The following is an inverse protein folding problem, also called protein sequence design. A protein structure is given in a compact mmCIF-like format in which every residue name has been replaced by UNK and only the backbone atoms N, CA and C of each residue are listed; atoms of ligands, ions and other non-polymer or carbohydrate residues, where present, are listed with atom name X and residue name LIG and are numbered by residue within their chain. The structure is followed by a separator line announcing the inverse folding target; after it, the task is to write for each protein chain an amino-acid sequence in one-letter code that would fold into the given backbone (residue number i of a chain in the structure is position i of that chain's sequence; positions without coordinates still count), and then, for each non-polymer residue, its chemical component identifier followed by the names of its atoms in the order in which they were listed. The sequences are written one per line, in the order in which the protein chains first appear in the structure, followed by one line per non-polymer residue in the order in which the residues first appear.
data_IF_722448156683
#
_entry.id   IF_722448156683
#
_cell.length_a   1.000
_cell.length_b   1.000
_cell.length_c   1.000
_cell.angle_alpha   90.00
_cell.angle_beta   90.00
_cell.angle_gamma   90.00
#
_symmetry.space_group_name_H-M   'P 1'
#
loop_
_entity.id
_entity.type
_entity.pdbx_description
1 polymer ?
#
# COMPACT_ATOMS: atom_id res chain seq x y z
N UNK A 1 -3.09 -6.09 18.82
CA UNK A 1 -3.34 -4.78 17.57
C UNK A 1 -3.38 -3.57 18.03
N UNK A 2 -4.21 -3.05 19.35
CA UNK A 2 -4.08 -1.61 20.00
C UNK A 2 -3.07 -1.06 19.87
N UNK A 3 -2.26 -1.72 20.96
CA UNK A 3 -0.46 -1.37 20.77
C UNK A 3 -0.18 -1.16 19.87
N UNK A 4 -0.22 -1.96 18.50
CA UNK A 4 0.41 -1.32 17.31
C UNK A 4 -0.18 -0.22 17.21
N UNK A 5 -1.14 -0.22 16.85
CA UNK A 5 -2.39 1.66 16.13
C UNK A 5 -1.28 2.41 17.19
N UNK A 6 -1.41 2.49 18.67
CA UNK A 6 -0.87 3.12 20.09
C UNK A 6 0.45 3.46 19.34
N UNK A 7 1.48 2.68 19.13
CA UNK A 7 2.94 2.96 18.55
C UNK A 7 3.12 3.79 17.63
N UNK A 8 2.10 3.43 16.46
CA UNK A 8 2.09 4.34 15.20
C UNK A 8 1.87 5.65 15.43
N UNK A 9 0.78 6.45 16.17
CA UNK A 9 0.28 7.03 16.46
C UNK A 9 1.23 8.04 17.21
N UNK A 10 2.27 7.07 18.21
CA UNK A 10 2.92 7.63 18.71
C UNK A 10 4.81 8.44 17.74
N UNK A 11 4.62 7.24 16.83
CA UNK A 11 5.95 7.91 16.17
C UNK A 11 5.63 8.59 14.76
N UNK A 12 4.45 8.93 14.36
CA UNK A 12 3.60 9.96 13.50
C UNK A 12 3.92 11.24 14.76
N UNK A 13 3.32 11.16 16.13
CA UNK A 13 3.42 13.00 16.55
C UNK A 13 4.89 13.02 16.92
N UNK A 14 6.28 11.97 16.78
CA UNK A 14 7.47 12.27 16.98
C UNK A 14 8.07 12.86 16.01
N UNK A 15 7.69 12.12 14.31
CA UNK A 15 7.64 12.97 13.79
C UNK A 15 7.64 14.14 13.47
N UNK A 16 6.56 14.57 13.77
CA UNK A 16 5.61 16.04 13.16
C UNK A 16 6.44 16.98 14.00
N UNK A 17 7.12 16.50 15.54
CA UNK A 17 8.15 17.52 16.62
C UNK A 17 9.12 17.22 16.17
N UNK A 18 9.91 16.91 15.15
CA UNK A 18 11.10 16.27 14.92
C UNK A 18 11.75 17.32 14.03
N UNK A 19 10.57 17.25 12.65
CA UNK A 19 10.55 17.56 11.37
C UNK A 19 10.79 19.10 11.32
N UNK A 20 11.37 19.86 10.53
CA UNK A 20 12.16 20.94 10.35
C UNK A 20 11.05 21.15 9.05
N UNK A 21 10.75 22.16 8.34
CA UNK A 21 10.59 23.00 7.32
C UNK A 21 11.78 22.65 6.20
N UNK A 22 11.56 22.11 4.57
CA UNK A 22 13.28 22.12 3.95
C UNK A 22 13.36 23.50 3.63
N UNK A 23 14.68 23.24 4.16
CA UNK A 23 15.56 24.66 3.95
C UNK A 23 16.09 24.62 2.75
N UNK A 24 16.77 23.74 2.16
CA UNK A 24 17.28 23.36 1.22
C UNK A 24 16.85 23.88 -0.65
N UNK A 25 17.21 25.06 -1.31
CA UNK A 25 16.49 25.69 -1.89
C UNK A 25 16.68 24.90 -3.26
N UNK A 26 17.62 23.93 -3.45
CA UNK A 26 17.94 23.55 -4.63
C UNK A 26 16.38 22.25 -4.70
N UNK A 27 16.46 21.48 -3.67
CA UNK A 27 15.52 19.93 -3.14
C UNK A 27 14.08 20.92 -3.58
N UNK A 28 14.02 22.29 -2.78
CA UNK A 28 12.70 23.06 -2.82
C UNK A 28 12.24 23.47 -4.24
N UNK A 29 13.29 23.81 -5.42
CA UNK A 29 12.99 23.78 -6.82
C UNK A 29 12.40 22.47 -7.48
N UNK A 30 13.50 21.22 -7.47
CA UNK A 30 13.44 20.19 -7.90
C UNK A 30 11.83 18.98 -7.35
N UNK A 31 11.31 19.94 -6.41
CA UNK A 31 10.25 19.61 -5.52
C UNK A 31 9.15 19.84 -6.59
N UNK A 32 9.01 21.77 -6.28
CA UNK A 32 7.96 22.20 -7.22
C UNK A 32 7.88 21.79 -8.67
N UNK A 33 9.24 21.42 -9.21
CA UNK A 33 8.74 21.00 -11.15
C UNK A 33 8.15 19.58 -10.76
N UNK A 34 8.26 18.60 -10.03
CA UNK A 34 8.00 17.44 -10.15
C UNK A 34 6.49 17.67 -9.61
N UNK A 35 5.67 18.26 -8.59
CA UNK A 35 4.62 18.84 -8.51
C UNK A 35 3.66 18.83 -10.06
N UNK A 36 4.68 19.95 -10.41
CA UNK A 36 4.04 20.59 -11.92
C UNK A 36 3.93 19.54 -12.85
N UNK A 37 5.19 18.74 -13.58
CA UNK A 37 5.10 17.57 -14.14
C UNK A 37 4.09 16.63 -13.81
N UNK A 38 3.61 16.64 -12.60
CA UNK A 38 2.72 15.41 -12.05
C UNK A 38 1.32 15.98 -12.37
N UNK A 39 0.74 17.27 -12.68
CA UNK A 39 -0.30 18.05 -12.66
C UNK A 39 -1.19 18.11 -10.75
N UNK A 40 -0.06 18.31 -9.88
CA UNK A 40 -0.52 18.25 -9.22
C UNK A 40 -0.42 20.11 -8.31
N UNK A 41 -1.72 20.15 -8.19
CA UNK A 41 -2.04 21.94 -7.94
C UNK A 41 -1.90 22.07 -6.82
N UNK A 42 -2.15 21.17 -5.37
CA UNK A 42 -2.39 21.51 -3.85
C UNK A 42 -0.99 21.47 -3.27
N UNK A 43 -0.60 22.72 -2.83
CA UNK A 43 0.56 22.54 -2.19
C UNK A 43 1.02 21.80 -1.17
N UNK A 44 1.73 21.04 -1.08
CA UNK A 44 1.80 19.73 -0.12
C UNK A 44 2.89 20.20 0.16
N UNK A 45 3.21 20.91 1.67
CA UNK A 45 4.52 20.64 2.94
C UNK A 45 5.29 19.82 2.85
N UNK A 46 6.82 20.06 2.46
CA UNK A 46 7.71 19.04 3.01
C UNK A 46 8.32 19.39 3.99
N UNK A 47 8.87 18.27 4.45
CA UNK A 47 9.45 18.61 6.13
C UNK A 47 10.77 17.49 5.80
N UNK A 48 11.79 18.13 6.53
CA UNK A 48 13.44 17.43 6.65
C UNK A 48 13.34 16.84 8.27
N UNK A 49 13.75 15.53 8.14
CA UNK A 49 14.04 14.69 9.26
C UNK A 49 14.79 13.69 9.27
N UNK A 50 15.54 13.63 10.06
CA UNK A 50 16.83 12.52 11.16
C UNK A 50 15.90 11.61 11.07
N UNK A 51 15.03 11.21 11.45
CA UNK A 51 14.83 9.90 11.78
C UNK A 51 13.72 8.87 10.78
N UNK A 52 13.68 9.64 9.82
CA UNK A 52 13.35 8.64 8.62
C UNK A 52 14.50 8.09 7.69
N UNK A 53 14.62 6.70 7.31
CA UNK A 53 15.24 5.82 6.09
C UNK A 53 14.97 6.05 4.80
N UNK A 54 13.20 6.29 4.57
CA UNK A 54 12.85 6.80 3.15
C UNK A 54 11.86 8.09 3.18
N UNK A 55 11.72 8.73 2.20
CA UNK A 55 10.77 9.49 2.45
C UNK A 55 9.36 9.26 2.42
N UNK A 56 8.67 9.38 2.79
CA UNK A 56 7.17 9.51 3.20
C UNK A 56 5.87 10.15 2.82
N UNK A 57 5.15 10.05 2.00
CA UNK A 57 4.02 10.73 2.42
C UNK A 57 2.94 10.40 3.33
N UNK A 58 2.62 11.32 4.41
CA UNK A 58 2.01 11.22 5.62
C UNK A 58 0.24 11.95 5.58
N UNK A 59 -0.81 11.28 6.01
CA UNK A 59 -1.68 12.46 6.07
C UNK A 59 -3.06 12.34 5.27
N UNK A 60 -4.05 11.90 5.61
CA UNK A 60 -5.50 11.67 5.05
C UNK A 60 -5.51 12.88 3.74
N UNK A 61 -6.29 14.10 5.61
CA UNK A 61 -6.80 15.29 4.80
C UNK A 61 -5.98 16.49 4.35
N UNK A 62 -4.39 16.34 5.66
CA UNK A 62 -3.62 17.23 4.89
C UNK A 62 -2.67 16.59 5.05
N UNK A 63 -2.06 16.32 3.35
CA UNK A 63 -1.07 15.76 2.91
C UNK A 63 0.36 16.12 3.44
N UNK A 64 1.45 15.41 3.88
CA UNK A 64 3.02 16.39 3.94
C UNK A 64 3.44 14.85 3.62
N UNK A 65 4.66 15.27 2.95
CA UNK A 65 6.03 14.73 2.73
C UNK A 65 7.07 14.98 4.17
N UNK A 66 7.75 14.00 4.25
CA UNK A 66 8.81 13.68 5.27
C UNK A 66 10.07 13.20 4.05
N UNK A 67 10.91 14.09 4.31
CA UNK A 67 12.33 13.90 3.76
C UNK A 67 13.49 13.61 4.58
N UNK A 68 14.30 12.24 4.12
CA UNK A 68 15.00 11.86 5.39
C UNK A 68 16.24 12.62 5.08
N UNK A 69 16.95 13.74 5.98
CA UNK A 69 18.33 14.77 5.61
C UNK A 69 19.37 14.08 4.97
N UNK A 70 19.65 12.83 5.63
CA UNK A 70 20.65 12.14 4.69
C UNK A 70 20.81 11.55 3.05
N UNK A 71 19.24 11.79 2.46
CA UNK A 71 19.22 11.72 1.04
C UNK A 71 19.26 13.58 0.64
N UNK A 72 19.29 13.93 1.06
CA UNK A 72 19.25 15.46 0.67
C UNK A 72 21.21 15.67 0.45
N UNK A 73 21.94 15.15 0.80
CA UNK A 73 23.59 15.06 1.11
C UNK A 73 23.68 13.85 0.46
N UNK A 74 23.31 13.03 -0.17
CA UNK A 74 24.25 11.69 -0.72
C UNK A 74 23.66 11.26 -1.62
N UNK A 75 22.34 12.01 -2.44
CA UNK A 75 21.65 12.09 -4.04
C UNK A 75 21.94 12.86 -4.57
N UNK A 76 22.26 12.38 -6.29
CA UNK A 76 22.22 13.47 -6.94
C UNK A 76 20.52 13.84 -7.25
N UNK A 77 20.62 14.91 -8.10
CA UNK A 77 19.43 15.64 -8.71
C UNK A 77 18.37 14.41 -8.76
N UNK A 78 19.05 13.88 -9.78
CA UNK A 78 17.99 12.85 -10.85
C UNK A 78 17.81 11.98 -10.12
N UNK A 79 18.69 11.22 -8.95
CA UNK A 79 17.95 10.13 -8.32
C UNK A 79 16.67 10.98 -7.14
N UNK A 80 16.98 11.86 -6.79
CA UNK A 80 16.10 12.67 -5.88
C UNK A 80 14.58 12.91 -6.65
N UNK A 81 15.04 13.27 -7.43
CA UNK A 81 13.74 13.33 -8.69
C UNK A 81 12.85 11.89 -8.71
N UNK A 82 14.31 11.09 -8.83
CA UNK A 82 12.86 9.72 -9.04
C UNK A 82 12.09 9.02 -7.76
N UNK A 83 13.09 9.51 -6.94
CA UNK A 83 12.16 9.03 -5.43
C UNK A 83 11.19 10.00 -5.29
N UNK A 84 10.92 11.09 -5.37
CA UNK A 84 10.08 12.85 -5.04
C UNK A 84 8.87 11.81 -5.97
N UNK A 85 8.94 11.54 -7.46
CA UNK A 85 7.64 11.14 -8.56
C UNK A 85 7.05 10.05 -7.46
N UNK A 86 7.90 8.89 -7.23
CA UNK A 86 7.35 7.56 -6.60
C UNK A 86 6.60 8.08 -5.36
N UNK A 87 6.86 8.89 -4.29
CA UNK A 87 6.16 9.26 -3.11
C UNK A 87 5.18 10.52 -3.58
N UNK A 88 5.03 11.18 -4.86
CA UNK A 88 4.47 11.70 -5.61
C UNK A 88 2.82 10.94 -5.98
N UNK A 89 3.09 9.75 -6.63
CA UNK A 89 2.34 8.38 -7.33
C UNK A 89 1.39 8.41 -6.19
N UNK A 90 1.92 7.78 -4.83
CA UNK A 90 1.49 7.47 -3.95
C UNK A 90 0.26 8.59 -2.89
N UNK A 91 0.57 9.54 -3.48
CA UNK A 91 -0.58 10.71 -3.23
C UNK A 91 -1.56 10.82 -4.13
N UNK A 92 -1.18 10.63 -5.45
CA UNK A 92 -1.78 10.48 -6.68
C UNK A 92 -2.77 9.27 -6.72
N UNK A 93 -2.43 8.37 -6.49
CA UNK A 93 -2.94 7.07 -6.33
C UNK A 93 -4.10 6.92 -4.93
N UNK A 94 -4.08 7.69 -4.05
CA UNK A 94 -4.82 7.89 -2.88
C UNK A 94 -4.61 6.44 -1.90
N UNK A 95 -3.29 6.68 -1.82
CA UNK A 95 -3.16 5.26 -1.36
C UNK A 95 -3.18 6.04 0.12
N UNK A 96 -3.01 6.57 0.87
CA UNK A 96 -3.35 6.95 1.86
C UNK A 96 -4.82 6.10 2.71
N UNK A 97 -5.94 6.62 1.89
CA UNK A 97 -7.32 5.97 1.84
C UNK A 97 -6.79 4.58 1.98
N UNK A 98 -6.31 3.82 1.28
CA UNK A 98 -5.88 2.45 0.46
C UNK A 98 -5.56 2.03 2.29
N UNK A 99 -4.53 2.12 2.63
CA UNK A 99 -4.39 2.07 3.68
C UNK A 99 -5.10 2.15 4.78
N UNK A 100 -5.50 3.07 5.01
CA UNK A 100 -7.06 3.06 5.89
C UNK A 100 -7.84 1.83 6.20
N UNK A 101 -8.08 1.75 5.21
CA UNK A 101 -9.00 0.71 4.65
C UNK A 101 -8.49 -0.50 4.86
N UNK A 102 -7.82 -1.01 4.12
CA UNK A 102 -6.34 -2.14 4.81
C UNK A 102 -6.03 -2.64 6.28
N UNK A 103 -5.68 -1.12 7.29
CA UNK A 103 -6.00 -1.73 8.31
C UNK A 103 -7.08 -1.68 9.02
N UNK A 104 -7.99 -1.13 8.48
CA UNK A 104 -9.35 -1.42 9.25
C UNK A 104 -9.36 -2.75 8.87
N UNK A 105 -9.41 -3.79 8.10
CA UNK A 105 -9.60 -4.90 7.30
C UNK A 105 -8.64 -5.88 8.07
N UNK A 106 -7.61 -5.38 8.30
CA UNK A 106 -6.52 -6.21 9.64
C UNK A 106 -7.16 -6.08 10.42
N UNK A 107 -7.93 -4.81 11.39
CA UNK A 107 -8.62 -5.02 12.40
C UNK A 107 -9.58 -6.05 12.91
N UNK A 108 -10.47 -6.10 11.76
CA UNK A 108 -11.83 -6.63 11.47
C UNK A 108 -11.40 -7.85 11.38
N UNK A 109 -10.53 -8.42 10.92
CA UNK A 109 -10.42 -10.26 10.55
C UNK A 109 -9.05 -10.31 11.26
N UNK A 110 -8.16 -10.03 12.09
CA UNK A 110 -7.48 -10.18 12.95
C UNK A 110 -6.77 -11.67 12.79
N UNK A 111 -7.79 -12.46 12.73
CA UNK A 111 -7.59 -13.76 13.29
C UNK A 111 -7.70 -14.60 11.55
N UNK A 112 -7.66 -14.18 10.56
CA UNK A 112 -7.69 -15.02 9.63
C UNK A 112 -6.32 -14.94 9.00
N UNK A 113 -5.62 -15.69 8.72
CA UNK A 113 -4.63 -15.70 7.99
C UNK A 113 -4.33 -15.38 6.59
N UNK A 114 -5.30 -15.56 6.04
CA UNK A 114 -5.60 -15.35 4.54
C UNK A 114 -5.84 -13.67 4.42
N UNK A 115 -6.28 -13.26 4.85
CA UNK A 115 -6.67 -11.56 5.25
C UNK A 115 -5.18 -11.22 4.94
N UNK A 116 -4.59 -11.47 6.21
CA UNK A 116 -3.08 -11.09 6.16
C UNK A 116 -2.06 -11.14 4.93
N UNK A 117 -2.27 -12.19 4.37
CA UNK A 117 -1.32 -12.73 3.18
C UNK A 117 -2.07 -12.08 2.03
N UNK A 118 -3.27 -11.41 1.72
CA UNK A 118 -3.83 -10.80 0.94
C UNK A 118 -3.40 -9.20 1.20
N UNK A 119 -3.77 -8.62 2.47
CA UNK A 119 -3.31 -7.08 2.47
C UNK A 119 -1.69 -7.25 2.45
N UNK A 120 -0.57 -8.26 2.47
CA UNK A 120 0.72 -8.21 2.17
C UNK A 120 0.80 -8.00 0.75
N UNK A 121 0.40 -8.71 -0.06
CA UNK A 121 0.17 -8.22 -1.13
C UNK A 121 -0.45 -7.18 -1.90
N UNK A 122 -1.39 -6.84 -1.03
CA UNK A 122 -1.97 -5.54 -1.47
C UNK A 122 -0.87 -4.54 -1.55
N UNK A 123 -0.17 -4.83 -0.62
CA UNK A 123 1.14 -4.11 -0.56
C UNK A 123 1.83 -3.71 -1.33
N UNK A 124 2.49 -5.13 -2.12
CA UNK A 124 3.20 -5.19 -2.71
C UNK A 124 2.92 -4.42 -3.98
N UNK A 125 1.56 -4.55 -4.68
CA UNK A 125 1.09 -4.53 -5.92
C UNK A 125 1.14 -2.74 -6.18
N UNK A 126 1.12 -2.33 -4.86
CA UNK A 126 1.08 -0.92 -4.82
C UNK A 126 2.24 -0.17 -4.66
N UNK A 127 3.15 -0.82 -4.63
CA UNK A 127 4.33 -0.31 -4.94
C UNK A 127 4.52 -0.40 -6.45
N UNK A 128 4.72 -1.82 -7.15
CA UNK A 128 4.65 -1.93 -8.56
C UNK A 128 3.62 -0.90 -9.25
N UNK A 129 2.51 -0.34 -8.82
CA UNK A 129 1.77 0.34 -9.43
C UNK A 129 2.13 1.78 -9.61
N UNK A 130 2.86 2.02 -8.01
CA UNK A 130 3.74 3.49 -8.17
C UNK A 130 4.99 4.00 -8.97
N UNK A 131 5.82 2.85 -9.25
CA UNK A 131 6.94 2.23 -10.08
C UNK A 131 6.55 2.82 -11.49
N UNK A 132 5.46 1.72 -12.09
CA UNK A 132 4.87 1.55 -12.95
C UNK A 132 3.89 2.85 -13.54
N UNK A 133 3.42 3.87 -13.03
CA UNK A 133 3.12 4.86 -13.07
C UNK A 133 4.57 6.07 -12.73
N UNK A 134 5.05 5.98 -12.23
CA UNK A 134 6.69 6.40 -12.44
C UNK A 134 7.04 5.96 -14.10
N UNK A 135 7.30 5.04 -14.69
CA UNK A 135 7.81 4.86 -15.54
C UNK A 135 7.30 5.16 -17.02
N UNK A 136 5.55 5.10 -16.59
CA UNK A 136 4.89 6.15 -17.36
C UNK A 136 4.83 7.47 -18.25
N UNK A 137 5.62 8.16 -17.40
CA UNK A 137 6.06 9.20 -17.08
C UNK A 137 7.36 9.41 -17.54
N UNK A 138 7.83 8.41 -17.73
CA UNK A 138 9.82 8.52 -17.97
C UNK A 138 9.92 8.50 -19.47
N UNK A 139 11.20 8.77 -19.80
CA UNK A 139 11.64 8.32 -21.72
C UNK A 139 12.09 6.90 -21.13
N UNK A 140 12.44 5.95 -21.89
CA UNK A 140 12.83 4.57 -21.92
C UNK A 140 14.44 4.61 -21.64
N UNK A 141 15.37 5.36 -21.88
CA UNK A 141 16.24 5.90 -21.56
C UNK A 141 16.27 5.78 -19.83
N UNK A 142 15.42 6.34 -19.25
CA UNK A 142 15.34 6.49 -18.12
C UNK A 142 15.24 5.13 -16.66
N UNK A 143 14.96 4.37 -17.75
CA UNK A 143 13.97 3.02 -16.78
C UNK A 143 15.28 2.48 -16.06
N UNK A 144 16.35 2.20 -16.53
CA UNK A 144 17.26 1.69 -15.85
C UNK A 144 18.13 2.55 -15.10
N UNK A 145 18.51 3.57 -14.81
CA UNK A 145 18.33 5.03 -13.69
C UNK A 145 17.55 4.51 -12.97
N UNK A 146 16.14 4.74 -13.34
CA UNK A 146 15.40 4.66 -12.09
C UNK A 146 14.92 3.36 -11.33
N UNK A 147 15.20 2.26 -12.01
CA UNK A 147 15.80 0.59 -11.33
C UNK A 147 17.10 1.05 -10.44
N UNK A 148 18.12 1.28 -10.92
CA UNK A 148 19.20 1.76 -10.07
C UNK A 148 19.04 2.48 -9.19
N UNK A 149 18.56 3.82 -8.93
CA UNK A 149 18.50 4.43 -8.09
C UNK A 149 17.21 3.58 -6.58
N UNK A 150 16.30 3.11 -7.21
CA UNK A 150 16.16 1.81 -6.41
C UNK A 150 16.83 1.03 -5.21
N UNK A 151 17.74 0.55 -6.24
CA UNK A 151 18.56 -0.28 -6.13
C UNK A 151 19.57 0.05 -4.72
N UNK A 152 20.33 1.37 -5.28
CA UNK A 152 21.11 2.21 -3.95
C UNK A 152 20.02 2.19 -2.61
N UNK A 153 18.81 2.69 -3.16
CA UNK A 153 18.17 2.99 -2.35
C UNK A 153 18.13 1.91 -1.36
N UNK A 154 17.68 0.95 -1.75
CA UNK A 154 17.28 -0.23 -0.45
C UNK A 154 18.34 -0.69 0.04
N UNK A 155 19.87 -0.77 -0.67
CA UNK A 155 20.98 -0.96 0.12
C UNK A 155 21.88 -0.08 1.00
N UNK A 156 21.66 1.62 1.18
CA UNK A 156 21.83 2.17 1.71
C UNK A 156 20.98 1.93 3.16
N UNK A 157 19.45 1.68 3.00
CA UNK A 157 18.38 1.73 4.11
C UNK A 157 18.70 0.13 4.73
N UNK A 158 18.76 -0.50 4.14
CA UNK A 158 19.32 -1.84 4.73
C UNK A 158 20.98 -2.11 5.35
N UNK A 159 21.69 -1.22 5.21
CA UNK A 159 23.25 -1.33 5.97
C UNK A 159 23.06 -0.46 7.13
N UNK A 160 21.84 0.28 6.94
CA UNK A 160 21.66 1.40 8.31
C UNK A 160 21.86 0.50 9.54
N UNK A 161 21.77 -0.04 10.68
CA UNK A 161 21.66 -0.38 11.95
C UNK A 161 20.79 0.20 12.78
N UNK A 162 19.90 0.63 12.55
CA UNK A 162 18.39 1.08 13.42
C UNK A 162 17.42 0.30 13.84
N UNK A 163 17.18 -0.03 15.03
CA UNK A 163 16.23 -0.98 15.78
C UNK A 163 14.87 -0.73 14.90
N UNK A 164 14.32 0.19 14.51
CA UNK A 164 13.60 0.53 13.88
C UNK A 164 12.79 0.60 12.55
N UNK A 165 13.69 0.20 11.97
CA UNK A 165 13.66 0.05 10.37
C UNK A 165 13.19 -1.39 9.93
N UNK A 166 12.66 -2.57 10.70
CA UNK A 166 12.44 -4.03 10.58
C UNK A 166 10.95 -3.41 10.36
N UNK A 167 10.35 -2.87 9.86
CA UNK A 167 8.57 -2.48 9.48
C UNK A 167 8.56 -1.70 7.94
N UNK A 168 9.71 -1.22 7.66
CA UNK A 168 10.21 -0.09 6.54
C UNK A 168 10.97 -0.54 5.59
N UNK A 169 11.71 -1.68 5.66
CA UNK A 169 12.38 -1.99 4.88
C UNK A 169 12.10 -3.23 3.87
N UNK A 170 11.29 -2.79 3.15
CA UNK A 170 10.61 -3.87 1.96
C UNK A 170 11.43 -5.25 2.06
N UNK A 171 10.59 -5.95 2.43
CA UNK A 171 11.65 -7.53 2.07
C UNK A 171 12.28 -7.49 0.59
N UNK A 172 13.18 -7.91 0.90
CA UNK A 172 14.49 -8.23 -0.58
C UNK A 172 13.07 -9.24 -1.68
N UNK A 173 12.67 -10.10 -1.18
CA UNK A 173 11.72 -10.59 -2.78
C UNK A 173 10.64 -9.45 -3.24
N UNK A 174 10.11 -8.31 -2.14
CA UNK A 174 9.32 -7.24 -2.76
C UNK A 174 10.24 -6.45 -3.54
N UNK A 175 11.55 -5.89 -3.33
CA UNK A 175 12.23 -5.56 -4.20
C UNK A 175 12.73 -5.76 -5.24
N UNK A 176 12.87 -7.30 -5.43
CA UNK A 176 13.14 -8.05 -6.24
C UNK A 176 12.20 -8.22 -7.43
N UNK A 177 11.02 -8.35 -7.06
CA UNK A 177 10.12 -8.68 -7.57
C UNK A 177 9.43 -6.29 -8.64
N UNK A 178 9.99 -5.39 -7.92
CA UNK A 178 9.81 -4.05 -8.29
C UNK A 178 10.81 -4.26 -9.61
N UNK A 179 12.11 -4.36 -9.20
CA UNK A 179 13.09 -4.66 -10.17
C UNK A 179 12.64 -5.38 -11.33
N UNK A 180 12.03 -6.26 -10.81
CA UNK A 180 12.05 -7.59 -12.62
C UNK A 180 10.67 -6.60 -13.20
N UNK A 181 10.27 -5.89 -12.51
CA UNK A 181 8.74 -5.18 -13.38
C UNK A 181 9.30 -4.21 -13.68
N UNK A 182 10.37 -3.42 -13.38
CA UNK A 182 11.11 -2.16 -14.36
C UNK A 182 11.45 -2.53 -15.14
N UNK A 183 12.64 -3.72 -14.92
CA UNK A 183 12.85 -4.49 -16.33
C UNK A 183 12.47 -5.23 -17.29
N UNK A 184 11.42 -5.49 -17.09
CA UNK A 184 10.11 -6.08 -18.55
C UNK A 184 9.24 -4.53 -18.74
N UNK A 185 9.40 -3.85 -17.85
CA UNK A 185 7.84 -2.92 -18.04
C UNK A 185 8.68 -2.48 -19.71
N UNK A 186 6.95 -2.51 -20.56
CA UNK A 186 6.83 -2.19 -22.09
C UNK A 186 5.65 -0.86 -21.81
N UNK A 187 5.85 0.58 -22.53
CA UNK A 187 4.22 0.94 -22.55
C UNK A 187 3.04 0.38 -23.13
N UNK A 188 2.43 0.09 -22.30
CA UNK A 188 0.92 -0.35 -22.42
C UNK A 188 0.23 -0.30 -24.03
N UNK A 189 0.39 -0.72 -24.80
CA UNK A 189 -0.04 -0.28 -26.21
C UNK A 189 -1.65 -0.43 -25.79
N UNK A 190 -2.58 0.22 -26.80
CA UNK A 190 -4.36 0.20 -26.77
C UNK A 190 -5.00 -1.01 -26.50
N UNK A 191 -4.32 -1.97 -27.32
CA UNK A 191 -4.56 -3.47 -27.57
C UNK A 191 -4.60 -4.63 -26.37
N UNK A 192 -3.41 -3.47 -25.34
CA UNK A 192 -3.12 -4.48 -24.01
C UNK A 192 -4.17 -3.91 -23.23
N UNK A 193 -4.29 -2.46 -23.09
CA UNK A 193 -5.62 -2.13 -22.28
C UNK A 193 -6.71 -3.03 -22.64
N UNK A 194 -7.16 -2.84 -23.78
CA UNK A 194 -8.49 -3.38 -23.88
C UNK A 194 -8.67 -4.49 -23.14
N UNK A 195 -7.92 -5.29 -23.57
CA UNK A 195 -7.83 -6.86 -23.23
C UNK A 195 -7.84 -7.27 -21.99
N UNK A 196 -7.22 -6.26 -20.85
CA UNK A 196 -7.38 -6.15 -19.73
C UNK A 196 -8.57 -5.91 -18.94
N UNK A 197 -9.22 -4.77 -19.89
CA UNK A 197 -10.84 -4.08 -19.60
C UNK A 197 -11.45 -5.34 -19.78
N UNK A 198 -11.37 -6.17 -20.68
CA UNK A 198 -12.24 -7.36 -21.28
C UNK A 198 -12.05 -8.14 -20.05
N UNK A 199 -11.44 -8.71 -19.55
CA UNK A 199 -11.11 -9.56 -19.11
C UNK A 199 -11.65 -8.75 -17.34
N UNK A 200 -11.30 -8.44 -17.11
CA UNK A 200 -12.13 -7.74 -15.57
C UNK A 200 -13.45 -7.51 -15.95
N UNK A 201 -13.87 -6.92 -16.84
CA UNK A 201 -15.46 -6.81 -17.21
C UNK A 201 -16.45 -8.46 -16.91
N UNK A 202 -15.32 -9.28 -17.51
CA UNK A 202 -15.99 -11.11 -17.47
C UNK A 202 -15.59 -11.83 -16.34
N UNK A 203 -14.58 -11.29 -15.57
CA UNK A 203 -14.54 -11.99 -14.18
C UNK A 203 -15.93 -11.43 -13.25
N UNK A 204 -15.77 -10.11 -13.28
CA UNK A 204 -16.84 -9.20 -12.89
C UNK A 204 -18.13 -9.73 -12.84
N UNK A 205 -18.41 -10.03 -14.30
CA UNK A 205 -20.74 -10.67 -14.44
C UNK A 205 -20.10 -12.07 -13.69
N UNK A 206 -19.27 -12.60 -13.98
CA UNK A 206 -19.24 -13.92 -13.58
C UNK A 206 -19.26 -13.93 -11.87
N UNK A 207 -18.51 -13.30 -11.57
CA UNK A 207 -18.40 -13.62 -10.03
C UNK A 207 -19.82 -12.73 -9.59
N UNK A 208 -20.40 -11.62 -9.91
CA UNK A 208 -21.76 -11.03 -9.74
C UNK A 208 -23.14 -12.05 -10.29
N UNK A 209 -22.50 -12.97 -11.61
CA UNK A 209 -23.88 -13.68 -12.06
C UNK A 209 -23.82 -15.36 -11.13
N UNK A 210 -22.74 -15.46 -10.50
CA UNK A 210 -22.58 -16.46 -8.99
C UNK A 210 -22.68 -16.47 -7.67
N UNK A 211 -22.70 -15.29 -7.99
CA UNK A 211 -23.47 -14.31 -6.22
C UNK A 211 -25.09 -14.86 -5.63
N UNK A 212 -25.84 -14.88 -6.42
CA UNK A 212 -27.27 -15.28 -6.55
C UNK A 212 -27.30 -17.00 -6.16
N UNK A 213 -26.93 -17.58 -7.13
CA UNK A 213 -26.62 -18.95 -7.23
C UNK A 213 -26.32 -19.35 -5.66
N UNK A 214 -25.19 -18.44 -5.00
CA UNK A 214 -24.51 -19.33 -3.72
C UNK A 214 -25.58 -18.67 -2.92
N UNK A 215 -26.34 -17.62 -2.78
CA UNK A 215 -27.46 -17.21 -1.60
C UNK A 215 -28.44 -18.20 -1.72
N UNK A 216 -28.88 -18.94 -3.42
CA UNK A 216 -30.07 -19.55 -3.34
C UNK A 216 -29.98 -20.96 -2.49
N UNK A 217 -28.70 -21.43 -2.54
CA UNK A 217 -28.06 -22.94 -2.10
C UNK A 217 -28.15 -22.89 -0.52
N UNK A 218 -27.59 -21.62 0.14
CA UNK A 218 -27.59 -21.30 1.39
C UNK A 218 -28.87 -21.05 2.02
N UNK A 219 -30.05 -20.77 1.26
CA UNK A 219 -31.40 -20.22 1.57
C UNK A 219 -31.96 -22.11 1.72
N UNK A 220 -31.62 -22.65 1.16
CA UNK A 220 -32.50 -24.07 0.73
C UNK A 220 -31.88 -25.11 1.92
N UNK A 221 -30.92 -24.44 2.29
CA UNK A 221 -30.29 -25.55 3.28
C UNK A 221 -30.56 -25.72 4.70
N UNK A 222 -32.04 -24.25 4.75
CA UNK A 222 -32.32 -24.05 6.24
C UNK A 222 -33.40 -24.89 6.62
N UNK A 223 -33.98 -26.09 5.57
CA UNK A 223 -35.16 -26.95 6.03
C UNK A 223 -34.79 -27.64 6.59
N UNK A 224 -33.80 -28.18 7.51
CA UNK A 224 -33.29 -29.13 8.26
C UNK A 224 -33.83 -28.80 9.87
N UNK A 225 -35.24 -29.02 9.69
CA UNK A 225 -36.11 -28.68 10.82
C UNK A 225 -36.25 -30.20 11.40
N UNK A 226 -35.23 -30.13 12.47
CA UNK A 226 -34.61 -30.94 13.43
C UNK A 226 -36.36 -31.36 14.37
N UNK A 227 -36.78 -32.35 13.59
CA UNK A 227 -37.93 -33.01 14.59
C UNK A 227 -37.99 -33.33 15.96
N UNK A 228 -37.61 -32.54 16.75
CA UNK A 228 -37.14 -33.61 18.27
C UNK A 228 -38.67 -33.92 18.78
N UNK A 229 -38.25 -35.09 18.85
CA UNK A 229 -39.85 -36.42 18.83
C UNK A 229 -39.63 -36.33 20.38
N UNK A 230 -40.49 -35.27 21.36
CA UNK A 230 -40.18 -35.69 23.16
C UNK A 230 -41.36 -36.99 22.74
N UNK A 231 -40.70 -37.79 23.26
CA UNK A 231 -41.22 -39.16 23.75
C UNK A 231 -41.03 -38.82 24.95
N UNK A 232 -42.49 -38.63 25.83
CA UNK A 232 -43.07 -38.10 27.26
C UNK A 232 -42.81 -39.97 28.09
N UNK A 233 -41.73 -39.67 28.72
CA UNK A 233 -41.62 -40.56 29.81
C UNK A 233 -42.59 -40.58 30.76
N UNK A 234 -43.87 -41.47 30.68
CA UNK A 234 -44.54 -41.07 32.34
C UNK A 234 -44.07 -42.10 33.17
N UNK A 235 -43.91 -41.40 34.14
CA UNK A 235 -43.37 -42.16 35.40
C UNK A 235 -44.51 -42.71 35.80
N UNK A 236 -44.63 -44.09 36.42
CA UNK A 236 -45.63 -44.71 36.95
C UNK A 236 -45.87 -44.44 38.31
N UNK A 237 -47.00 -44.06 39.08
CA UNK A 237 -47.32 -43.42 40.39
C UNK A 237 -47.46 -45.00 40.91
N UNK A 238 -46.54 -44.81 42.07
CA UNK A 238 -46.47 -45.91 42.86
C UNK A 238 -47.13 -45.02 44.32
N UNK A 239 -48.47 -45.90 44.23
CA UNK A 239 -49.28 -45.76 45.34
C UNK A 239 -49.14 -47.34 46.28
N UNK A 240 -48.82 -46.85 47.42
CA UNK A 240 -48.94 -47.71 49.02
C UNK A 240 -48.53 -46.81 50.32
#
# INVERSE_FOLDING_TARGET
MIILVIKSSLRLRNLEKSALPLQNPEVRRLYHRCLEEMGIHRNIPVYSTAFLKSPIIVGLLKPCIYLPIHLISDYNESDMRYMLLHELQHYKHKDAVASYLMNLAGVIYWFNPLVWYALKEMRNDREVACDTSVLKMLEEDAYEDYGNTLINFAEKVSLTPFPFAAGLGGNMEQMKRRIINIASYEKPTFMKRIKGMTAFMLTAVLLLGFAPFISTYAADGSHYQWAVSYTHLTLPTICS
#
